data_IF_041164800733
#
_entry.id   IF_041164800733
#
_cell.length_a   1.000
_cell.length_b   1.000
_cell.length_c   1.000
_cell.angle_alpha   90.00
_cell.angle_beta   90.00
_cell.angle_gamma   90.00
#
_symmetry.space_group_name_H-M   'P 1'
#
loop_
_entity.id
_entity.type
_entity.pdbx_description
1 polymer ?
#
# COMPACT_ATOMS: atom_id res chain seq x y z
N UNK A 1 12.92 -63.04 -32.46
CA UNK A 1 12.70 -62.62 -30.70
C UNK A 1 13.10 -60.63 -31.57
N UNK A 2 11.45 -60.23 -32.23
CA UNK A 2 11.63 -58.95 -32.33
C UNK A 2 11.92 -57.90 -31.22
N UNK A 3 12.56 -57.08 -31.60
CA UNK A 3 12.11 -55.65 -30.39
C UNK A 3 11.23 -54.83 -31.17
N UNK A 4 10.21 -54.12 -30.12
CA UNK A 4 8.90 -53.49 -30.63
C UNK A 4 8.91 -52.58 -29.69
N UNK A 5 9.74 -52.07 -28.67
CA UNK A 5 9.42 -51.40 -27.53
C UNK A 5 9.96 -49.50 -27.29
N UNK A 6 11.01 -50.26 -28.38
CA UNK A 6 12.01 -48.26 -27.95
C UNK A 6 11.27 -47.20 -28.61
N UNK A 7 10.19 -47.36 -29.38
CA UNK A 7 10.15 -46.19 -30.48
C UNK A 7 8.62 -45.87 -29.42
N UNK A 8 8.26 -46.13 -28.52
CA UNK A 8 7.04 -45.76 -27.72
C UNK A 8 7.49 -44.30 -26.73
N UNK A 9 8.32 -44.57 -26.14
CA UNK A 9 8.90 -43.83 -24.95
C UNK A 9 9.41 -42.17 -25.68
N UNK A 10 10.03 -42.67 -26.57
CA UNK A 10 11.25 -41.45 -26.91
C UNK A 10 9.76 -40.50 -27.83
N UNK A 11 8.88 -40.46 -28.40
CA UNK A 11 7.36 -39.74 -28.88
C UNK A 11 6.83 -39.02 -27.56
N UNK A 12 6.96 -39.76 -26.66
CA UNK A 12 6.48 -38.98 -25.06
C UNK A 12 6.86 -38.25 -24.62
N UNK A 13 8.58 -38.51 -24.15
CA UNK A 13 8.91 -37.44 -24.02
C UNK A 13 8.98 -36.34 -24.38
N UNK A 14 9.27 -36.25 -26.16
CA UNK A 14 9.23 -35.07 -26.68
C UNK A 14 7.66 -34.10 -26.65
N UNK A 15 6.91 -35.35 -26.38
CA UNK A 15 5.48 -34.49 -26.75
C UNK A 15 5.55 -33.78 -25.07
N UNK A 16 5.72 -34.34 -24.28
CA UNK A 16 6.00 -33.71 -22.76
C UNK A 16 6.93 -32.33 -22.42
N UNK A 17 7.99 -32.35 -23.21
CA UNK A 17 9.10 -31.58 -23.40
C UNK A 17 8.63 -30.13 -24.23
N UNK A 18 7.44 -30.32 -25.63
CA UNK A 18 7.24 -29.04 -26.33
C UNK A 18 6.06 -28.73 -25.47
N UNK A 19 5.23 -29.44 -24.63
CA UNK A 19 3.88 -28.72 -23.46
C UNK A 19 4.87 -27.63 -22.34
N UNK A 20 5.76 -28.39 -22.11
CA UNK A 20 6.48 -27.61 -20.72
C UNK A 20 6.87 -26.20 -21.26
N UNK A 21 7.45 -26.77 -22.13
CA UNK A 21 8.22 -25.21 -23.47
C UNK A 21 6.67 -23.97 -23.65
N UNK A 22 6.38 -24.25 -24.32
CA UNK A 22 4.61 -23.66 -24.51
C UNK A 22 4.13 -23.22 -22.90
N UNK A 23 3.79 -24.07 -21.70
CA UNK A 23 3.36 -23.36 -20.93
C UNK A 23 4.48 -22.51 -20.14
N UNK A 24 6.21 -22.98 -20.12
CA UNK A 24 7.42 -21.91 -19.95
C UNK A 24 7.03 -20.43 -20.27
N UNK A 25 6.60 -20.29 -21.96
CA UNK A 25 6.66 -18.99 -22.51
C UNK A 25 5.38 -18.11 -22.28
N UNK A 26 4.77 -19.28 -22.52
CA UNK A 26 3.22 -18.32 -21.86
C UNK A 26 3.28 -17.40 -20.35
N UNK A 27 3.40 -18.31 -19.58
CA UNK A 27 3.54 -18.08 -18.28
C UNK A 27 4.51 -16.87 -18.21
N UNK A 28 5.81 -16.39 -18.87
CA UNK A 28 6.91 -15.60 -18.91
C UNK A 28 6.02 -14.41 -19.96
N UNK A 29 5.55 -14.61 -21.02
CA UNK A 29 4.73 -13.61 -21.52
C UNK A 29 3.16 -12.74 -20.37
N UNK A 30 2.71 -13.86 -19.53
CA UNK A 30 1.99 -13.30 -18.56
C UNK A 30 2.46 -12.34 -17.78
N UNK A 31 3.51 -12.46 -17.22
CA UNK A 31 4.81 -12.26 -15.77
C UNK A 31 4.84 -10.46 -16.04
N UNK A 32 5.86 -11.03 -17.66
CA UNK A 32 6.34 -9.45 -17.87
C UNK A 32 4.89 -8.72 -18.79
N UNK A 33 3.93 -8.96 -19.17
CA UNK A 33 3.08 -8.23 -19.56
C UNK A 33 2.57 -7.31 -18.27
N UNK A 34 1.72 -7.81 -16.87
CA UNK A 34 1.70 -7.86 -15.79
C UNK A 34 2.09 -6.76 -15.00
N UNK A 35 4.08 -7.29 -15.18
CA UNK A 35 4.99 -5.62 -15.22
C UNK A 35 4.79 -4.60 -15.80
N UNK A 36 4.75 -4.95 -16.82
CA UNK A 36 4.33 -3.79 -18.16
C UNK A 36 3.41 -2.74 -17.48
N UNK A 37 1.97 -3.41 -17.32
CA UNK A 37 0.72 -3.00 -17.12
C UNK A 37 0.56 -2.26 -15.64
N UNK A 38 1.69 -2.79 -14.75
CA UNK A 38 1.39 -2.42 -13.21
C UNK A 38 2.51 -0.73 -13.14
N UNK A 39 3.51 -0.53 -14.14
CA UNK A 39 4.45 0.26 -14.58
C UNK A 39 3.86 1.37 -15.49
N UNK A 40 2.87 1.54 -16.28
CA UNK A 40 2.02 2.05 -17.27
C UNK A 40 1.30 2.41 -16.40
N UNK A 41 0.50 2.00 -15.00
CA UNK A 41 -0.39 2.40 -14.35
C UNK A 41 0.15 3.59 -13.12
N UNK A 42 1.79 4.03 -13.57
CA UNK A 42 1.93 4.91 -12.63
C UNK A 42 2.26 4.25 -11.13
N UNK A 43 2.26 3.28 -11.14
CA UNK A 43 2.23 2.66 -9.72
C UNK A 43 4.03 2.48 -8.89
N UNK A 44 4.17 2.97 -8.11
CA UNK A 44 5.16 3.77 -7.44
C UNK A 44 5.55 2.57 -6.01
N UNK A 45 6.78 1.97 -6.71
CA UNK A 45 7.54 0.84 -5.75
C UNK A 45 8.29 1.48 -4.79
N UNK A 46 8.44 1.28 -3.61
CA UNK A 46 9.51 1.79 -2.76
C UNK A 46 9.50 1.45 -1.46
N UNK A 47 10.32 1.14 -0.49
CA UNK A 47 10.09 0.28 0.86
C UNK A 47 10.13 1.11 2.36
N UNK A 48 10.25 0.10 3.46
CA UNK A 48 9.83 1.37 4.82
C UNK A 48 11.56 1.22 5.28
N UNK A 49 12.22 2.18 5.94
CA UNK A 49 13.25 1.56 6.46
C UNK A 49 13.54 0.80 6.72
N UNK A 50 12.84 -0.12 7.43
CA UNK A 50 12.76 -1.09 7.91
C UNK A 50 12.97 -2.44 7.07
N UNK A 51 12.87 -1.87 5.58
CA UNK A 51 13.00 -2.80 4.17
C UNK A 51 11.86 -4.05 4.18
N UNK A 52 10.67 -3.47 3.89
CA UNK A 52 9.35 -4.07 3.93
C UNK A 52 9.32 -3.30 2.34
N UNK A 53 8.85 -4.41 1.68
CA UNK A 53 8.39 -3.40 0.39
C UNK A 53 7.16 -3.40 0.28
N UNK A 54 6.62 -2.21 -0.38
CA UNK A 54 5.42 -1.40 -0.49
C UNK A 54 5.13 -0.94 -1.79
N UNK A 55 3.76 -0.39 -2.40
CA UNK A 55 3.76 0.26 -3.34
C UNK A 55 2.42 1.50 -2.98
N UNK A 56 2.18 1.88 -3.72
CA UNK A 56 1.28 3.30 -4.07
C UNK A 56 0.99 3.15 -5.59
N UNK A 57 -0.56 2.52 -5.50
CA UNK A 57 -0.89 2.89 -6.63
C UNK A 57 -2.60 3.23 -6.73
N UNK A 58 -2.82 3.85 -8.05
CA UNK A 58 -4.04 4.26 -8.01
C UNK A 58 -5.40 3.23 -7.95
N UNK A 59 -6.23 3.21 -7.11
CA UNK A 59 -8.00 2.66 -7.03
C UNK A 59 -8.65 3.68 -7.23
N UNK A 60 -9.33 3.17 -8.34
CA UNK A 60 -10.73 4.35 -8.95
C UNK A 60 -10.27 5.83 -8.98
N UNK A 61 -10.92 6.66 -7.88
CA UNK A 61 -10.72 7.78 -7.97
C UNK A 61 -9.16 8.42 -7.05
N UNK A 62 -8.78 7.47 -6.01
CA UNK A 62 -7.78 7.80 -4.69
C UNK A 62 -6.73 6.59 -4.86
N UNK A 63 -5.69 6.97 -4.03
CA UNK A 63 -4.67 6.22 -3.97
C UNK A 63 -4.55 5.43 -2.34
N UNK A 64 -3.93 4.57 -3.07
CA UNK A 64 -3.75 3.28 -1.98
C UNK A 64 -2.44 3.31 -1.72
N UNK A 65 -1.74 2.63 -0.53
CA UNK A 65 -0.42 3.03 -0.28
C UNK A 65 -0.62 0.58 0.70
N UNK A 66 -0.01 -0.05 0.36
CA UNK A 66 0.02 -1.37 0.55
C UNK A 66 1.36 -1.72 0.97
N UNK A 67 1.67 -2.78 1.65
CA UNK A 67 2.60 -3.83 1.50
C UNK A 67 2.52 -4.77 0.20
N UNK A 68 3.35 -4.57 -0.29
CA UNK A 68 3.74 -5.86 -1.82
C UNK A 68 3.03 -7.24 -1.34
N UNK A 69 2.97 -7.73 0.00
CA UNK A 69 2.38 -8.67 1.05
C UNK A 69 1.20 -9.01 0.78
N UNK A 70 0.20 -8.02 0.67
CA UNK A 70 -0.98 -7.64 0.84
C UNK A 70 -1.73 -8.78 0.00
N UNK A 71 -2.81 -9.16 0.24
CA UNK A 71 -3.78 -9.45 -0.43
C UNK A 71 -4.98 -8.60 -1.53
N UNK A 72 -4.26 -7.15 -0.68
CA UNK A 72 -5.48 -6.02 -1.44
C UNK A 72 -4.23 -6.19 -2.68
N UNK A 73 -2.96 -5.87 -2.84
CA UNK A 73 -1.95 -5.19 -3.66
C UNK A 73 -2.28 -6.79 -5.10
N UNK A 74 -2.39 -8.09 -4.57
CA UNK A 74 -2.78 -8.89 -5.58
C UNK A 74 -3.62 -9.07 -5.97
N UNK A 75 -4.69 -8.60 -5.48
CA UNK A 75 -5.59 -8.58 -6.34
C UNK A 75 -5.96 -6.95 -7.34
N UNK A 76 -5.39 -6.08 -6.76
CA UNK A 76 -5.01 -4.90 -7.76
C UNK A 76 -4.29 -5.89 -9.33
N UNK A 77 -3.36 -6.58 -8.55
CA UNK A 77 -2.43 -6.90 -10.08
C UNK A 77 -3.25 -7.83 -10.51
N UNK A 78 -4.08 -8.68 -10.08
CA UNK A 78 -4.85 -9.13 -10.99
C UNK A 78 -5.88 -8.68 -11.82
N UNK A 79 -7.07 -7.93 -11.08
CA UNK A 79 -7.69 -6.64 -11.86
C UNK A 79 -6.99 -6.09 -13.02
N UNK A 80 -5.71 -5.89 -12.88
CA UNK A 80 -5.58 -4.47 -14.08
C UNK A 80 -4.99 -6.10 -15.24
N UNK A 81 -4.27 -7.34 -15.07
CA UNK A 81 -4.80 -8.21 -15.85
C UNK A 81 -5.52 -8.26 -16.53
N UNK A 82 -6.54 -8.67 -15.74
CA UNK A 82 -8.02 -9.18 -16.31
C UNK A 82 -8.31 -8.07 -17.19
N UNK A 83 -8.11 -6.90 -16.90
CA UNK A 83 -8.95 -5.54 -17.57
C UNK A 83 -8.60 -5.72 -18.98
N UNK A 84 -6.77 -5.71 -18.72
CA UNK A 84 -6.08 -6.34 -20.42
C UNK A 84 -6.36 -7.30 -20.87
N UNK A 85 -6.74 -8.22 -20.45
CA UNK A 85 -6.33 -9.63 -21.52
C UNK A 85 -7.84 -10.22 -21.27
N UNK A 86 -8.60 -9.81 -20.63
CA UNK A 86 -10.03 -10.59 -20.08
C UNK A 86 -10.28 -11.70 -19.79
N UNK A 87 -8.88 -12.26 -18.97
CA UNK A 87 -8.64 -13.71 -19.05
C UNK A 87 -7.96 -13.70 -17.02
N UNK A 88 -8.01 -14.75 -16.16
CA UNK A 88 -6.82 -14.80 -14.98
C UNK A 88 -5.56 -14.74 -15.06
N UNK A 89 -4.81 -13.89 -14.47
CA UNK A 89 -3.23 -14.23 -14.52
C UNK A 89 -2.91 -15.95 -13.60
N UNK A 90 -2.07 -16.67 -14.22
CA UNK A 90 -1.83 -18.04 -13.30
C UNK A 90 -0.89 -17.42 -12.39
N UNK A 91 -0.80 -18.21 -11.06
CA UNK A 91 -0.41 -18.53 -9.79
C UNK A 91 1.14 -17.80 -10.04
N UNK A 92 1.84 -19.00 -10.91
CA UNK A 92 3.06 -18.91 -10.91
C UNK A 92 3.37 -17.49 -11.69
N UNK A 93 2.82 -16.50 -13.00
CA UNK A 93 2.93 -15.44 -13.32
C UNK A 93 3.07 -14.50 -12.09
N UNK A 94 1.91 -14.27 -11.33
CA UNK A 94 1.88 -13.25 -10.28
C UNK A 94 2.69 -13.59 -9.47
N UNK A 95 3.35 -14.98 -8.89
CA UNK A 95 4.57 -15.02 -8.37
C UNK A 95 5.81 -14.15 -8.34
N UNK A 96 5.72 -14.56 -9.94
CA UNK A 96 7.03 -13.84 -10.44
C UNK A 96 7.17 -12.38 -10.88
N UNK A 97 5.82 -11.87 -10.89
CA UNK A 97 5.51 -10.44 -11.33
C UNK A 97 5.85 -9.36 -9.58
N UNK A 98 4.85 -10.15 -8.40
CA UNK A 98 5.17 -10.06 -7.03
C UNK A 98 6.85 -10.02 -6.56
N UNK A 99 7.82 -11.04 -6.69
CA UNK A 99 9.21 -11.03 -7.04
C UNK A 99 9.54 -9.63 -7.44
N UNK A 100 9.96 -9.41 -8.45
CA UNK A 100 10.07 -8.41 -9.81
C UNK A 100 10.05 -7.30 -8.80
N UNK A 101 8.63 -6.75 -8.19
CA UNK A 101 8.32 -5.58 -8.09
C UNK A 101 8.54 -5.27 -6.09
N UNK A 102 8.73 -6.33 -5.36
CA UNK A 102 9.70 -6.56 -4.41
C UNK A 102 11.06 -6.33 -4.40
N UNK A 103 11.28 -6.54 -5.67
CA UNK A 103 13.21 -6.48 -5.57
C UNK A 103 13.03 -5.33 -6.27
N UNK A 104 12.23 -4.25 -6.95
CA UNK A 104 12.08 -3.10 -7.26
C UNK A 104 12.21 -2.18 -6.34
N UNK A 105 11.67 -2.44 -5.72
CA UNK A 105 10.76 -1.77 -4.25
C UNK A 105 12.25 -1.88 -3.40
N UNK A 106 12.71 -2.93 -3.01
CA UNK A 106 13.83 -3.06 -2.44
C UNK A 106 15.33 -2.41 -2.32
N UNK A 107 15.35 -2.70 -4.03
CA UNK A 107 17.22 -2.07 -4.73
C UNK A 107 17.11 -1.00 -5.52
N UNK A 108 15.64 -0.62 -6.03
CA UNK A 108 15.85 0.66 -6.62
C UNK A 108 14.68 1.90 -6.44
N UNK A 109 13.64 1.42 -5.36
CA UNK A 109 12.47 2.13 -4.55
C UNK A 109 13.53 3.01 -3.35
N UNK A 110 12.82 4.32 -3.21
CA UNK A 110 12.90 4.94 -2.36
C UNK A 110 12.79 4.48 -1.09
N UNK A 111 13.47 5.33 0.51
CA UNK A 111 13.33 4.71 1.85
C UNK A 111 12.31 5.64 1.93
N UNK A 112 10.74 4.92 2.19
CA UNK A 112 9.76 5.38 2.77
C UNK A 112 8.78 5.22 3.91
N UNK A 113 8.45 6.40 4.78
CA UNK A 113 7.54 5.99 6.03
C UNK A 113 6.43 5.76 5.72
N UNK A 114 5.72 4.89 6.42
CA UNK A 114 4.41 4.17 6.00
C UNK A 114 3.82 3.91 7.29
N UNK A 115 2.52 5.44 7.38
CA UNK A 115 1.58 5.69 8.41
C UNK A 115 0.47 5.21 8.65
N UNK A 116 -0.03 4.78 9.84
CA UNK A 116 -1.54 4.99 9.73
C UNK A 116 -2.64 5.83 10.44
N UNK A 117 -2.80 6.30 11.37
CA UNK A 117 -3.27 7.40 11.46
C UNK A 117 -2.91 8.77 11.36
N UNK A 118 -1.02 8.68 11.56
CA UNK A 118 -1.11 10.62 12.33
C UNK A 118 0.42 10.26 11.30
N UNK A 119 0.89 11.40 10.84
CA UNK A 119 1.88 11.58 10.87
C UNK A 119 2.61 12.88 11.25
N UNK A 120 3.75 13.00 11.23
CA UNK A 120 4.55 14.50 11.44
C UNK A 120 5.69 14.64 10.75
N UNK A 121 5.65 15.59 9.26
CA UNK A 121 6.29 15.29 8.27
C UNK A 121 6.63 16.75 7.81
N UNK A 122 7.55 17.01 7.57
CA UNK A 122 8.23 18.59 7.46
C UNK A 122 7.38 19.99 8.05
N UNK A 123 7.50 19.74 9.69
CA UNK A 123 6.69 20.73 10.57
C UNK A 123 5.55 21.03 10.25
N UNK A 124 4.62 19.59 9.67
CA UNK A 124 3.14 19.74 9.61
C UNK A 124 2.74 18.25 10.01
N UNK A 125 1.47 18.16 10.59
CA UNK A 125 0.88 17.25 11.19
C UNK A 125 -0.17 16.60 10.14
N UNK A 126 -0.50 15.55 9.36
CA UNK A 126 -1.72 14.45 8.84
C UNK A 126 -2.29 14.29 9.65
N UNK A 127 -3.51 13.97 9.34
CA UNK A 127 -4.31 12.96 10.29
C UNK A 127 -5.29 12.46 9.01
N UNK A 128 -5.07 10.75 8.73
CA UNK A 128 -5.99 10.30 8.27
C UNK A 128 -7.40 10.39 8.39
N UNK A 129 -8.60 10.96 7.74
CA UNK A 129 -9.75 10.91 8.43
C UNK A 129 -10.13 8.82 8.12
N UNK A 130 -9.83 8.44 7.20
CA UNK A 130 -10.51 7.42 6.34
C UNK A 130 -11.47 6.59 6.36
N UNK A 131 -12.37 8.11 5.70
CA UNK A 131 -13.03 8.16 5.11
C UNK A 131 -13.21 7.31 3.37
N UNK A 132 -14.14 7.42 2.97
CA UNK A 132 -14.15 6.80 0.87
C UNK A 132 -13.62 7.68 0.13
N UNK A 133 -13.71 8.95 0.54
CA UNK A 133 -13.02 10.50 0.27
C UNK A 133 -11.84 10.54 0.09
N UNK A 134 -11.17 9.62 0.84
CA UNK A 134 -9.26 9.40 0.92
C UNK A 134 -8.77 11.09 1.45
N UNK A 135 -9.83 11.32 2.41
CA UNK A 135 -9.54 13.11 2.82
C UNK A 135 -8.82 12.86 4.11
N UNK A 136 -7.41 13.84 4.65
CA UNK A 136 -6.41 13.64 5.67
C UNK A 136 -6.78 15.23 5.78
N UNK A 137 -6.64 15.26 7.37
CA UNK A 137 -6.54 17.09 8.14
C UNK A 137 -4.84 16.86 8.01
N UNK A 138 -4.43 18.04 7.21
CA UNK A 138 -3.72 18.81 7.07
C UNK A 138 -3.15 19.89 8.60
N UNK A 139 -2.38 20.25 9.23
CA UNK A 139 -2.65 20.84 10.57
C UNK A 139 -1.01 21.70 10.21
N UNK A 140 -1.17 22.80 10.05
CA UNK A 140 0.27 23.61 9.86
C UNK A 140 -0.04 25.22 10.91
N UNK A 141 1.07 25.75 11.11
CA UNK A 141 0.97 27.68 11.66
C UNK A 141 -0.52 28.21 11.27
N UNK A 142 -0.73 28.02 9.96
CA UNK A 142 -1.99 28.65 9.91
C UNK A 142 -3.38 28.31 9.64
N UNK A 143 -3.64 27.32 10.58
CA UNK A 143 -4.68 26.13 11.37
C UNK A 143 -4.67 24.88 10.53
N UNK A 144 -5.85 24.29 10.48
CA UNK A 144 -5.97 23.00 9.43
C UNK A 144 -6.87 22.90 8.68
N UNK A 145 -6.86 22.35 7.66
CA UNK A 145 -7.38 21.94 6.39
C UNK A 145 -7.54 20.18 6.17
N UNK A 146 -8.85 19.81 5.72
CA UNK A 146 -9.34 18.64 5.07
C UNK A 146 -8.63 18.82 3.56
N UNK A 147 -7.78 17.46 3.05
CA UNK A 147 -6.77 17.34 1.67
C UNK A 147 -7.53 16.19 0.80
N UNK A 148 -7.27 16.21 -0.24
CA UNK A 148 -7.72 14.67 -0.97
C UNK A 148 -6.27 14.50 -1.62
N UNK A 149 -5.34 15.38 -1.62
CA UNK A 149 -3.59 15.27 -1.86
C UNK A 149 -3.16 14.96 -0.84
N UNK A 150 -2.85 13.97 -0.27
CA UNK A 150 -1.57 14.06 0.82
C UNK A 150 -0.16 13.67 0.58
N UNK A 151 1.06 14.20 0.79
CA UNK A 151 2.38 13.63 0.62
C UNK A 151 2.57 12.54 1.14
N UNK A 152 2.07 12.17 2.41
CA UNK A 152 1.80 11.10 3.70
C UNK A 152 1.44 10.03 3.06
N UNK A 153 2.43 8.58 3.18
CA UNK A 153 2.29 7.06 2.69
C UNK A 153 1.53 6.54 3.88
N UNK A 154 -0.26 6.88 3.47
CA UNK A 154 -0.91 6.15 4.77
C UNK A 154 -1.65 5.08 4.28
N UNK A 155 -1.54 3.62 5.30
CA UNK A 155 -1.98 2.47 4.90
C UNK A 155 -3.55 2.35 6.15
N UNK A 156 -4.79 1.64 5.46
CA UNK A 156 -5.74 1.87 6.18
C UNK A 156 -5.88 0.24 6.91
N UNK A 157 -5.65 -0.81 8.38
CA UNK A 157 -5.60 -1.59 8.62
C UNK A 157 -7.62 -2.29 8.33
N UNK A 158 -7.57 -3.23 8.56
CA UNK A 158 -8.92 -4.04 8.93
C UNK A 158 -9.43 -3.22 10.17
N UNK A 159 -10.54 -2.41 10.52
CA UNK A 159 -10.57 -1.88 11.66
C UNK A 159 -10.71 -0.55 12.02
N UNK A 160 -9.99 -0.20 11.12
CA UNK A 160 -9.56 1.60 11.05
C UNK A 160 -11.07 2.25 10.43
N UNK A 161 -12.21 3.08 11.19
CA UNK A 161 -12.91 3.26 10.91
C UNK A 161 -12.56 5.08 10.66
N UNK A 162 -14.03 5.63 10.05
CA UNK A 162 -13.52 7.03 9.50
C UNK A 162 -13.45 7.69 11.15
N UNK A 163 -13.06 8.73 11.10
CA UNK A 163 -13.43 10.11 12.32
C UNK A 163 -14.10 11.20 11.45
N UNK A 164 -14.71 11.56 12.31
CA UNK A 164 -15.65 12.79 11.90
C UNK A 164 -14.53 14.27 11.44
N UNK A 165 -15.13 14.58 10.76
CA UNK A 165 -14.65 16.11 10.35
C UNK A 165 -14.70 16.96 11.49
N UNK A 166 -13.66 18.05 12.16
CA UNK A 166 -13.39 18.68 13.05
C UNK A 166 -14.52 19.93 12.40
N UNK A 167 -14.94 20.61 13.09
CA UNK A 167 -15.41 21.84 13.33
C UNK A 167 -14.55 22.71 13.90
N UNK A 168 -14.97 24.47 12.89
CA UNK A 168 -14.48 25.31 13.45
C UNK A 168 -14.65 25.56 14.48
N UNK A 169 -13.84 26.75 15.35
CA UNK A 169 -14.64 27.29 16.92
C UNK A 169 -14.53 26.67 17.89
N UNK A 170 -14.31 25.56 18.28
CA UNK A 170 -14.29 25.16 19.08
C UNK A 170 -12.89 25.44 20.20
N UNK A 171 -13.50 25.13 21.52
CA UNK A 171 -11.78 25.48 22.51
C UNK A 171 -11.84 24.63 23.39
N UNK A 172 -10.54 24.30 23.82
CA UNK A 172 -9.82 23.54 24.23
C UNK A 172 -10.71 23.25 25.49
N UNK A 173 -11.38 24.31 25.88
CA UNK A 173 -11.64 24.36 27.63
C UNK A 173 -12.60 23.47 27.81
N UNK A 174 -13.32 22.76 26.75
CA UNK A 174 -14.32 21.98 26.59
C UNK A 174 -14.09 20.76 26.41
N UNK A 175 -12.98 20.26 26.55
CA UNK A 175 -12.41 18.73 26.57
C UNK A 175 -12.01 18.38 27.93
N UNK A 176 -12.04 20.07 29.07
CA UNK A 176 -12.14 19.51 30.38
C UNK A 176 -13.44 18.93 30.84
N UNK A 177 -14.62 18.88 30.59
CA UNK A 177 -15.41 18.36 31.11
C UNK A 177 -15.54 16.37 31.21
N UNK A 178 -14.71 16.46 30.15
CA UNK A 178 -14.44 14.88 30.14
C UNK A 178 -13.06 14.17 30.20
N UNK A 179 -11.85 15.01 30.94
CA UNK A 179 -10.93 14.40 31.29
C UNK A 179 -11.19 14.41 33.06
N UNK A 180 -10.25 13.82 33.73
CA UNK A 180 -9.88 13.98 35.42
C UNK A 180 -8.86 14.63 35.30
N UNK A 181 -8.89 16.13 34.91
CA UNK A 181 -7.77 16.92 35.93
C UNK A 181 -8.29 17.53 36.43
N UNK A 182 -7.39 17.18 37.83
CA UNK A 182 -8.55 17.49 39.23
C UNK A 182 -8.04 19.01 39.50
N UNK A 183 -6.95 19.48 38.94
CA UNK A 183 -6.44 20.55 39.41
C UNK A 183 -5.91 21.60 38.23
N UNK A 184 -5.50 23.02 38.03
CA UNK A 184 -5.22 23.59 36.86
C UNK A 184 -3.71 23.06 36.82
N UNK A 185 -2.61 22.92 37.42
CA UNK A 185 -1.29 22.24 36.84
C UNK A 185 -1.67 21.09 36.15
N UNK A 186 -2.97 19.82 36.80
CA UNK A 186 -2.95 18.74 35.86
C UNK A 186 -3.55 19.06 34.54
N UNK A 187 -4.44 20.07 34.32
CA UNK A 187 -4.87 20.73 33.11
C UNK A 187 -4.30 20.88 32.03
N UNK A 188 -2.92 21.76 32.75
CA UNK A 188 -1.72 21.99 32.01
C UNK A 188 -0.79 21.18 30.94
N UNK A 189 -0.94 20.32 32.31
CA UNK A 189 0.31 19.07 32.09
C UNK A 189 -0.59 18.17 30.58
N UNK A 190 -2.15 18.03 30.63
CA UNK A 190 -2.63 16.99 30.01
C UNK A 190 -2.28 17.58 28.80
N UNK A 191 -2.62 19.32 28.61
CA UNK A 191 -2.27 20.37 27.30
C UNK A 191 -0.98 19.80 26.57
N UNK A 192 0.07 19.89 27.77
CA UNK A 192 1.46 19.97 26.98
C UNK A 192 0.93 18.25 26.72
N UNK A 193 0.89 17.36 27.03
CA UNK A 193 1.02 16.13 26.74
C UNK A 193 0.99 15.98 25.45
N UNK A 194 -0.42 16.68 25.24
CA UNK A 194 -1.75 16.05 23.96
C UNK A 194 -0.37 16.72 22.94
N UNK A 195 -0.53 18.18 22.93
CA UNK A 195 0.64 19.04 22.45
C UNK A 195 1.83 18.12 21.90
N UNK A 196 2.01 17.57 23.02
CA UNK A 196 3.64 16.64 22.45
C UNK A 196 3.30 15.07 22.00
N UNK A 197 2.72 14.73 22.18
CA UNK A 197 2.08 13.52 21.32
C UNK A 197 1.59 13.55 19.76
N UNK A 198 1.21 14.59 19.13
CA UNK A 198 0.97 15.18 18.11
C UNK A 198 2.19 15.32 17.32
N UNK A 199 3.09 15.87 17.97
CA UNK A 199 4.31 16.29 17.25
C UNK A 199 5.56 16.21 17.77
N UNK A 200 5.97 15.24 17.89
CA UNK A 200 7.35 14.66 18.32
C UNK A 200 8.29 14.98 18.02
N UNK A 201 8.94 16.47 18.56
CA UNK A 201 10.00 16.93 18.12
C UNK A 201 9.44 18.08 17.72
N UNK A 202 8.88 18.89 19.01
CA UNK A 202 8.83 20.53 18.49
C UNK A 202 9.74 21.64 18.19
N UNK A 203 9.91 22.25 17.51
CA UNK A 203 11.70 22.92 18.13
C UNK A 203 11.75 23.69 19.21
#
# INVERSE_FOLDING_TARGET
MSNADDTHAADSEKANAAIEGDKGEDKQKQSTLLINLAQRSGAEFFHTPENEPFATFRVAQHFETSSLKAQLFRLWLARLFYEEEGQAISNNAMQEALSIFSSMAIFDGEAERVYLRHAYVDGRIYIDVCDREWRVIKIDSSGWHVVTASPVKFRRPKGMLALAIPEHGGEMSELRSFVNAVDDDDWVLLQAFLLGVWAPNPP
#
